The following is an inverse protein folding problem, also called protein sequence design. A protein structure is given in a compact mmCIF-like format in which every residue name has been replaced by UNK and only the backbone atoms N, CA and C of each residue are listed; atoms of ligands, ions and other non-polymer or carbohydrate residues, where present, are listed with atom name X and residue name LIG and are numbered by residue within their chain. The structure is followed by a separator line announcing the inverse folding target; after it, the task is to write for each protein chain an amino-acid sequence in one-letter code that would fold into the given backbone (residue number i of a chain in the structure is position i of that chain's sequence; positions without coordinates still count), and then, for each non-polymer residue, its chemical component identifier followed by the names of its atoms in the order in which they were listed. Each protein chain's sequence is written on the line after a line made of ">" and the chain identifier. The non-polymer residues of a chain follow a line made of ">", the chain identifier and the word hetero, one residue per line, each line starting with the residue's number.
data_IF_555174646468
#
_entry.id   IF_555174646468
#
_cell.length_a   1.000
_cell.length_b   1.000
_cell.length_c   1.000
_cell.angle_alpha   90.00
_cell.angle_beta   90.00
_cell.angle_gamma   90.00
#
_symmetry.space_group_name_H-M   'P 1'
#
loop_
_entity.id
_entity.type
_entity.pdbx_description
1 polymer ?
#
# COMPACT_ATOMS: atom_id res chain seq x y z
N UNK A 1 -0.51 -24.62 31.40
CA UNK A 1 -0.04 -23.80 32.07
C UNK A 1 1.54 -23.27 31.34
N UNK A 2 2.44 -23.83 31.28
CA UNK A 2 3.98 -23.59 31.00
C UNK A 2 4.01 -22.71 29.21
N UNK A 3 3.65 -22.83 28.52
CA UNK A 3 2.58 -22.18 27.01
C UNK A 3 2.24 -21.04 27.23
N UNK A 4 1.42 -20.16 28.12
CA UNK A 4 1.41 -19.01 28.79
C UNK A 4 2.97 -18.04 29.18
N UNK A 5 3.58 -19.17 29.67
CA UNK A 5 4.58 -18.25 30.17
C UNK A 5 6.08 -18.18 28.80
N UNK A 6 5.83 -18.93 27.89
CA UNK A 6 6.77 -19.15 26.72
C UNK A 6 5.93 -17.63 25.77
N UNK A 7 6.34 -16.52 25.96
CA UNK A 7 5.56 -15.84 25.18
C UNK A 7 5.99 -15.54 23.41
N UNK A 8 7.29 -15.89 23.30
CA UNK A 8 7.49 -15.77 21.65
C UNK A 8 7.52 -17.16 20.82
N UNK A 9 6.86 -18.54 21.69
CA UNK A 9 6.59 -19.18 21.27
C UNK A 9 5.41 -19.27 20.89
N UNK A 10 4.32 -18.80 21.87
CA UNK A 10 3.26 -18.13 21.43
C UNK A 10 2.62 -17.57 20.65
N UNK A 11 3.56 -16.26 20.37
CA UNK A 11 3.52 -15.38 19.51
C UNK A 11 3.76 -15.94 17.73
N UNK A 12 5.00 -16.71 18.10
CA UNK A 12 4.96 -17.66 16.42
C UNK A 12 3.91 -18.77 16.11
N UNK A 13 3.11 -19.18 17.31
CA UNK A 13 1.89 -19.54 17.27
C UNK A 13 1.02 -19.36 16.83
N UNK A 14 0.34 -18.10 17.01
CA UNK A 14 -0.15 -16.92 16.98
C UNK A 14 -0.04 -16.68 15.17
N UNK A 15 1.15 -16.36 14.84
CA UNK A 15 1.62 -16.10 13.28
C UNK A 15 0.82 -16.71 12.34
N UNK A 16 1.53 -18.35 12.93
CA UNK A 16 1.17 -19.42 12.31
C UNK A 16 -0.78 -19.23 11.88
N UNK A 17 -2.03 -19.17 13.14
CA UNK A 17 -3.04 -19.11 12.82
C UNK A 17 -3.69 -18.07 11.81
N UNK A 18 -2.79 -16.92 12.23
CA UNK A 18 -3.08 -15.63 11.28
C UNK A 18 -2.92 -15.64 9.92
N UNK A 19 -2.09 -16.23 9.32
CA UNK A 19 -1.53 -16.76 7.90
C UNK A 19 -2.73 -17.83 7.46
N UNK A 20 -2.84 -18.99 8.23
CA UNK A 20 -4.14 -19.72 7.89
C UNK A 20 -4.96 -19.08 7.94
N UNK A 21 -5.79 -18.42 8.77
CA UNK A 21 -6.75 -17.86 8.90
C UNK A 21 -7.00 -16.67 7.33
N UNK A 22 -5.70 -15.75 7.36
CA UNK A 22 -6.07 -14.68 5.97
C UNK A 22 -6.13 -15.38 4.48
N UNK A 23 -5.41 -16.56 4.35
CA UNK A 23 -5.46 -17.24 3.97
C UNK A 23 -6.79 -17.76 3.12
N UNK A 24 -7.48 -18.18 4.34
CA UNK A 24 -8.68 -18.96 3.96
C UNK A 24 -9.59 -18.02 3.77
N UNK A 25 -9.20 -16.70 4.43
CA UNK A 25 -10.34 -15.70 4.35
C UNK A 25 -10.34 -15.18 2.43
N UNK A 26 -8.83 -14.82 2.33
CA UNK A 26 -8.58 -14.76 0.42
C UNK A 26 -9.40 -16.24 -0.31
N UNK A 27 -9.13 -17.13 -0.50
CA UNK A 27 -9.69 -18.16 -0.88
C UNK A 27 -11.03 -17.70 -0.34
N UNK A 28 -11.92 -18.14 0.31
CA UNK A 28 -13.38 -17.84 0.42
C UNK A 28 -13.74 -16.55 -0.07
N UNK A 29 -13.37 -15.56 0.11
CA UNK A 29 -13.91 -14.28 -0.66
C UNK A 29 -13.78 -14.18 -2.68
N UNK A 30 -12.61 -14.73 -2.67
CA UNK A 30 -12.75 -15.38 -4.64
C UNK A 30 -13.38 -16.39 -4.36
N UNK A 31 -14.19 -17.53 -4.27
CA UNK A 31 -14.94 -18.18 -3.79
C UNK A 31 -16.15 -17.58 -4.19
N UNK A 32 -16.49 -16.31 -3.04
CA UNK A 32 -17.60 -15.67 -2.94
C UNK A 32 -18.17 -14.39 -3.79
N UNK A 33 -17.07 -14.18 -4.53
CA UNK A 33 -16.89 -13.17 -5.44
C UNK A 33 -16.71 -13.55 -7.10
N UNK A 34 -17.14 -15.52 -7.25
CA UNK A 34 -17.15 -15.50 -8.37
C UNK A 34 -15.99 -16.58 -9.22
N UNK A 35 -15.14 -16.50 -8.74
CA UNK A 35 -13.59 -16.71 -9.04
C UNK A 35 -13.37 -15.92 -10.36
N UNK A 36 -13.47 -14.96 -10.32
CA UNK A 36 -13.14 -13.79 -11.62
C UNK A 36 -11.58 -13.96 -11.86
N UNK A 37 -11.50 -14.31 -12.85
CA UNK A 37 -10.14 -14.78 -13.61
C UNK A 37 -9.30 -13.71 -12.92
N UNK A 38 -9.71 -12.43 -13.32
CA UNK A 38 -8.67 -11.32 -13.51
C UNK A 38 -8.27 -10.90 -12.21
N UNK A 39 -9.06 -11.36 -11.39
CA UNK A 39 -8.58 -11.37 -9.42
C UNK A 39 -7.47 -12.24 -9.26
N UNK A 40 -7.29 -13.48 -10.29
CA UNK A 40 -6.59 -14.86 -9.85
C UNK A 40 -4.97 -13.97 -9.72
N UNK A 41 -4.49 -13.62 -10.27
CA UNK A 41 -3.16 -12.62 -9.66
C UNK A 41 -3.03 -12.64 -8.30
N UNK A 42 -4.31 -11.38 -7.97
CA UNK A 42 -4.16 -10.86 -6.42
C UNK A 42 -4.18 -12.13 -5.68
N UNK A 43 -5.03 -13.24 -5.93
CA UNK A 43 -5.60 -14.31 -4.70
C UNK A 43 -4.25 -15.07 -5.04
N UNK A 44 -3.67 -15.47 -5.83
CA UNK A 44 -2.35 -16.73 -5.93
C UNK A 44 -1.24 -15.57 -5.03
N UNK A 45 -0.96 -14.26 -5.28
CA UNK A 45 -0.10 -13.22 -4.81
C UNK A 45 0.09 -13.59 -3.44
N UNK A 46 -1.14 -13.78 -2.63
CA UNK A 46 -1.90 -13.20 -1.88
C UNK A 46 -1.93 -14.76 -0.75
N UNK A 47 -2.00 -15.73 -1.20
CA UNK A 47 -1.61 -17.12 -0.84
C UNK A 47 -0.46 -17.26 -0.58
N UNK A 48 0.73 -17.13 -2.14
CA UNK A 48 2.05 -17.77 -1.96
C UNK A 48 2.52 -17.33 -0.74
N UNK A 49 2.44 -15.39 -0.58
CA UNK A 49 3.11 -14.88 0.20
C UNK A 49 2.89 -15.48 2.09
N UNK A 50 1.43 -15.56 1.69
CA UNK A 50 0.88 -15.94 3.25
C UNK A 50 1.78 -17.47 3.58
N UNK A 51 1.59 -18.79 2.87
CA UNK A 51 2.06 -19.76 2.68
C UNK A 51 3.47 -19.99 3.01
N UNK A 52 4.41 -18.64 2.55
CA UNK A 52 6.04 -18.58 2.98
C UNK A 52 5.91 -17.92 4.23
N UNK A 53 4.97 -16.75 4.56
CA UNK A 53 5.05 -16.32 5.94
C UNK A 53 4.81 -17.50 7.05
N UNK A 54 3.98 -18.35 6.61
CA UNK A 54 3.79 -19.44 7.33
C UNK A 54 5.03 -20.48 7.46
N UNK A 55 5.13 -21.07 6.34
CA UNK A 55 6.58 -21.71 6.50
C UNK A 55 7.75 -21.02 7.15
N UNK A 56 8.13 -20.35 6.90
CA UNK A 56 9.02 -19.11 7.85
C UNK A 56 8.44 -19.13 9.45
N UNK A 57 7.34 -19.18 9.83
CA UNK A 57 7.19 -19.03 11.08
C UNK A 57 6.97 -20.61 12.28
N UNK A 58 6.55 -21.53 10.86
CA UNK A 58 7.00 -22.66 11.46
C UNK A 58 8.74 -23.04 11.36
N UNK A 59 8.95 -22.28 10.50
CA UNK A 59 10.40 -23.29 10.80
C UNK A 59 11.25 -22.78 11.92
N UNK A 60 11.04 -21.25 12.15
CA UNK A 60 11.15 -20.93 13.30
C UNK A 60 11.03 -21.11 14.78
N UNK A 61 9.78 -21.92 14.85
CA UNK A 61 8.96 -22.84 16.01
C UNK A 61 9.83 -23.54 15.93
N UNK A 62 10.23 -24.84 15.12
CA UNK A 62 10.69 -25.81 15.24
C UNK A 62 11.99 -26.01 16.09
N UNK A 63 13.00 -24.58 15.24
CA UNK A 63 14.01 -24.03 15.58
C UNK A 63 14.15 -23.85 17.33
N UNK A 64 13.07 -23.63 17.65
CA UNK A 64 12.89 -22.92 19.15
C UNK A 64 11.84 -24.07 20.28
N UNK A 65 11.91 -25.41 19.51
CA UNK A 65 11.35 -26.37 20.58
C UNK A 65 12.25 -26.72 21.50
N UNK A 66 11.97 -27.49 22.38
CA UNK A 66 12.92 -27.61 23.69
C UNK A 66 13.58 -29.18 23.34
N UNK A 67 14.52 -29.55 23.97
CA UNK A 67 15.06 -31.04 24.02
C UNK A 67 14.93 -31.95 22.61
N UNK A 68 15.40 -31.36 21.88
CA UNK A 68 15.51 -31.88 20.14
C UNK A 68 14.14 -32.39 19.48
N UNK A 69 12.96 -32.11 20.16
CA UNK A 69 11.80 -32.41 19.89
C UNK A 69 11.34 -31.46 18.05
N UNK A 70 12.34 -30.59 17.91
CA UNK A 70 11.92 -29.57 16.91
C UNK A 70 12.60 -30.03 16.08
N UNK A 71 13.95 -30.65 15.94
CA UNK A 71 14.48 -31.15 14.97
C UNK A 71 13.71 -32.37 14.33
N UNK A 72 13.33 -33.96 15.15
CA UNK A 72 12.56 -34.68 14.81
C UNK A 72 11.36 -33.92 14.21
N UNK A 73 10.73 -33.14 14.33
CA UNK A 73 9.54 -32.56 14.12
C UNK A 73 9.95 -31.93 12.47
N UNK A 74 11.06 -31.38 12.73
CA UNK A 74 11.37 -30.41 11.01
C UNK A 74 12.00 -31.90 10.30
N UNK A 75 12.03 -32.81 10.87
CA UNK A 75 12.61 -33.83 9.86
C UNK A 75 11.41 -34.45 9.15
N UNK A 76 10.24 -34.20 9.73
CA UNK A 76 8.95 -35.00 9.47
C UNK A 76 7.86 -33.70 8.40
N UNK A 77 8.19 -32.87 8.75
CA UNK A 77 7.90 -31.52 8.38
C UNK A 77 7.78 -30.67 6.95
N UNK A 78 9.35 -31.26 6.88
CA UNK A 78 10.06 -30.69 6.06
C UNK A 78 11.23 -31.86 5.64
N UNK A 79 10.78 -32.79 5.03
CA UNK A 79 11.87 -33.92 4.64
C UNK A 79 12.87 -33.41 3.72
N UNK A 80 12.51 -32.68 2.85
CA UNK A 80 13.48 -32.08 1.69
C UNK A 80 13.37 -30.81 1.49
N UNK A 81 13.59 -29.80 2.72
CA UNK A 81 13.66 -28.50 2.98
C UNK A 81 12.57 -27.66 3.06
N UNK A 82 12.58 -26.44 2.47
CA UNK A 82 11.50 -25.71 2.27
C UNK A 82 11.10 -25.81 1.07
N UNK A 83 9.66 -25.95 0.75
CA UNK A 83 9.57 -26.08 -0.71
C UNK A 83 8.48 -25.17 -1.13
N UNK A 84 8.05 -23.75 -0.07
CA UNK A 84 7.52 -22.80 -0.29
C UNK A 84 8.14 -21.53 -0.68
N UNK A 85 8.00 -21.30 -1.89
CA UNK A 85 8.95 -19.90 -2.18
C UNK A 85 8.06 -18.95 -2.15
N UNK A 86 8.41 -17.34 -2.19
CA UNK A 86 8.46 -16.04 -2.22
C UNK A 86 7.14 -16.18 -3.31
N UNK A 87 6.23 -15.01 -3.43
CA UNK A 87 5.96 -14.62 -4.79
C UNK A 87 6.69 -14.28 -6.04
N UNK A 88 7.01 -14.64 -7.33
CA UNK A 88 7.93 -14.25 -8.58
C UNK A 88 7.59 -12.81 -8.87
N UNK A 89 9.06 -12.33 -8.90
CA UNK A 89 8.61 -10.82 -9.42
C UNK A 89 7.69 -10.82 -10.94
N UNK A 90 7.74 -11.51 -11.74
CA UNK A 90 6.42 -11.75 -12.71
C UNK A 90 4.99 -11.63 -11.90
N UNK A 91 4.82 -12.56 -11.24
CA UNK A 91 3.22 -12.45 -10.65
C UNK A 91 3.36 -10.30 -9.79
N UNK A 92 4.25 -10.11 -8.84
CA UNK A 92 4.54 -9.01 -8.59
C UNK A 92 4.32 -7.68 -9.27
N UNK A 93 4.66 -8.43 -10.47
CA UNK A 93 4.73 -7.33 -11.99
C UNK A 93 3.20 -6.86 -12.21
N UNK A 94 2.50 -8.52 -11.93
CA UNK A 94 1.07 -8.48 -12.76
C UNK A 94 0.52 -7.99 -12.01
N UNK A 95 0.17 -7.81 -9.95
CA UNK A 95 -0.55 -7.04 -9.10
C UNK A 95 -0.04 -5.69 -9.18
N UNK A 96 0.77 -5.17 -9.41
CA UNK A 96 1.21 -3.57 -8.91
C UNK A 96 0.50 -3.40 -10.62
N UNK A 97 0.78 -3.53 -11.68
CA UNK A 97 -0.26 -3.25 -13.09
C UNK A 97 -1.55 -3.27 -12.80
N UNK A 98 -2.38 -4.35 -12.02
CA UNK A 98 -3.76 -4.22 -11.40
C UNK A 98 -3.89 -3.03 -9.99
N UNK A 99 -3.03 -3.03 -9.36
CA UNK A 99 -3.18 -1.82 -8.33
C UNK A 99 -3.16 -0.34 -9.29
N UNK A 100 -2.39 -0.30 -10.03
CA UNK A 100 -1.82 0.86 -10.99
C UNK A 100 -2.84 1.19 -12.05
N UNK A 101 -3.88 0.74 -12.65
CA UNK A 101 -4.84 0.97 -13.18
C UNK A 101 -6.26 0.64 -13.02
N UNK A 102 -7.34 1.86 -13.03
CA UNK A 102 -8.62 1.41 -13.27
C UNK A 102 -9.36 0.92 -13.70
N UNK A 103 -9.41 -0.40 -12.60
CA UNK A 103 -10.09 -1.82 -13.47
C UNK A 103 -11.09 -2.34 -12.15
N UNK A 104 -12.16 -3.08 -11.92
CA UNK A 104 -12.98 -3.68 -11.59
C UNK A 104 -12.42 -4.50 -10.29
N UNK A 105 -11.02 -5.21 -10.59
CA UNK A 105 -10.22 -5.74 -9.90
C UNK A 105 -9.88 -4.78 -8.90
N UNK A 106 -9.61 -3.62 -8.98
CA UNK A 106 -8.97 -2.64 -7.95
C UNK A 106 -10.52 -2.40 -7.65
N UNK A 107 -11.00 -1.91 -8.14
CA UNK A 107 -12.20 -1.63 -7.15
C UNK A 107 -13.11 -2.72 -6.18
N UNK A 108 -13.39 -3.50 -6.69
CA UNK A 108 -13.50 -4.52 -5.75
C UNK A 108 -12.60 -4.68 -4.27
N UNK A 109 -11.14 -4.80 -4.22
CA UNK A 109 -10.48 -4.53 -3.51
C UNK A 109 -10.77 -3.56 -2.45
N UNK A 110 -11.07 -2.39 -2.86
CA UNK A 110 -11.44 -0.49 -2.53
C UNK A 110 -12.80 -1.47 -2.08
N UNK A 111 -13.74 -1.99 -2.14
CA UNK A 111 -15.37 -2.02 -1.53
C UNK A 111 -15.27 -1.92 -0.07
N UNK A 112 -15.91 -0.81 0.37
CA UNK A 112 -15.98 -0.81 1.84
C UNK A 112 -15.29 0.44 2.37
N UNK A 113 -14.20 0.95 1.69
CA UNK A 113 -13.37 1.92 2.03
C UNK A 113 -13.66 3.16 1.81
N UNK A 114 -13.27 4.20 2.92
CA UNK A 114 -14.04 5.17 2.20
C UNK A 114 -13.25 6.24 1.93
N UNK A 115 -13.70 6.71 0.26
CA UNK A 115 -13.04 7.17 -0.69
C UNK A 115 -13.44 8.73 -1.07
N UNK A 116 -14.16 9.22 -0.01
CA UNK A 116 -14.59 10.53 -0.31
C UNK A 116 -13.66 11.63 -0.08
N UNK A 117 -13.22 12.19 -0.66
CA UNK A 117 -12.14 13.15 -0.73
C UNK A 117 -12.58 14.31 0.12
N UNK A 118 -11.79 14.67 1.15
CA UNK A 118 -11.73 15.61 2.03
C UNK A 118 -10.40 15.98 2.91
N UNK A 119 -10.69 17.26 3.18
CA UNK A 119 -9.60 17.41 4.18
C UNK A 119 -8.49 16.56 5.02
N UNK A 120 -9.45 16.14 5.71
CA UNK A 120 -8.89 15.04 6.83
C UNK A 120 -9.16 13.52 6.48
N UNK A 121 -9.27 13.42 4.90
CA UNK A 121 -9.48 12.26 4.47
C UNK A 121 -8.18 11.63 3.40
N UNK A 122 -6.45 11.49 3.98
CA UNK A 122 -5.68 10.99 3.24
C UNK A 122 -6.27 10.21 2.44
N UNK A 123 -6.73 8.73 2.80
CA UNK A 123 -7.10 8.27 1.20
C UNK A 123 -7.93 8.30 0.60
N UNK A 124 -9.10 9.57 0.84
CA UNK A 124 -9.77 9.87 -0.33
C UNK A 124 -9.13 10.80 -1.29
N UNK A 125 -7.73 11.98 -0.80
CA UNK A 125 -7.12 12.96 -1.08
C UNK A 125 -5.93 11.64 -2.35
N UNK A 126 -5.68 10.57 -1.79
CA UNK A 126 -4.41 10.04 -2.93
C UNK A 126 -5.69 9.34 -3.69
N UNK A 127 -6.70 8.63 -3.50
CA UNK A 127 -7.29 8.39 -4.83
C UNK A 127 -7.61 9.44 -5.56
N UNK A 128 -8.30 10.28 -5.13
CA UNK A 128 -8.76 11.82 -6.13
C UNK A 128 -6.90 11.97 -7.00
N UNK A 129 -6.02 12.08 -6.14
CA UNK A 129 -5.46 12.59 -6.61
C UNK A 129 -4.38 11.43 -7.96
N UNK A 130 -4.59 9.95 -7.54
CA UNK A 130 -4.28 8.82 -8.33
C UNK A 130 -4.99 8.69 -10.00
N UNK A 131 -6.35 9.58 -9.48
CA UNK A 131 -7.41 10.02 -11.26
C UNK A 131 -6.97 10.82 -11.84
N UNK A 132 -6.17 12.17 -10.97
CA UNK A 132 -6.16 12.94 -11.87
C UNK A 132 -4.57 13.29 -12.32
N UNK A 133 -3.50 12.11 -11.61
CA UNK A 133 -2.15 11.96 -12.48
C UNK A 133 -2.68 11.08 -13.60
N UNK A 134 -2.96 10.25 -13.80
CA UNK A 134 -3.46 9.19 -14.60
C UNK A 134 -4.22 10.10 -16.08
N UNK A 135 -4.97 11.15 -15.40
CA UNK A 135 -5.60 11.92 -16.47
C UNK A 135 -4.66 13.27 -17.17
N UNK A 136 -3.84 13.14 -16.04
CA UNK A 136 -2.75 14.33 -16.74
C UNK A 136 -1.77 13.37 -17.33
N UNK A 137 -1.17 12.12 -17.64
CA UNK A 137 -0.37 11.52 -18.52
C UNK A 137 -0.18 11.40 -19.86
N UNK A 138 -1.18 11.87 -20.45
CA UNK A 138 -1.98 12.04 -21.62
C UNK A 138 -1.31 13.71 -22.31
N UNK A 139 -2.00 14.70 -21.12
CA UNK A 139 -1.23 15.96 -21.23
C UNK A 139 0.16 16.14 -21.31
N UNK A 140 0.97 15.84 -20.42
CA UNK A 140 1.91 15.91 -20.15
C UNK A 140 3.14 15.49 -21.69
N UNK A 141 2.48 14.24 -21.88
CA UNK A 141 3.03 13.68 -23.24
C UNK A 141 2.58 14.58 -24.71
N UNK A 142 1.64 15.15 -24.98
CA UNK A 142 1.36 16.09 -25.57
C UNK A 142 2.14 17.47 -25.37
N UNK A 143 2.35 17.75 -24.16
CA UNK A 143 3.15 19.02 -23.99
C UNK A 143 4.26 19.06 -24.29
N UNK A 144 5.26 17.59 -23.99
CA UNK A 144 6.15 17.18 -24.59
C UNK A 144 6.72 16.95 -25.55
N UNK A 145 5.48 16.37 -26.60
CA UNK A 145 5.49 16.30 -28.02
C UNK A 145 5.60 18.45 -28.45
N UNK A 146 4.90 18.78 -27.98
CA UNK A 146 5.02 20.34 -28.64
C UNK A 146 6.54 21.33 -28.10
N UNK A 147 6.54 20.74 -26.97
CA UNK A 147 8.39 21.13 -26.40
C UNK A 147 9.09 20.89 -27.50
N UNK A 148 9.22 19.76 -28.36
CA UNK A 148 10.06 18.64 -28.08
C UNK A 148 11.41 18.65 -27.73
N UNK A 149 11.02 18.51 -26.07
CA UNK A 149 11.75 17.75 -25.20
C UNK A 149 11.04 16.87 -24.23
N UNK A 150 11.41 16.30 -23.47
CA UNK A 150 11.29 15.85 -22.41
C UNK A 150 11.12 16.73 -20.99
N UNK A 151 9.91 17.52 -20.71
CA UNK A 151 10.01 17.43 -19.45
C UNK A 151 9.65 16.64 -18.16
N UNK A 152 10.46 17.43 -16.95
CA UNK A 152 10.26 16.71 -15.51
C UNK A 152 9.04 16.21 -15.13
N UNK A 153 8.66 15.14 -14.78
CA UNK A 153 6.76 14.68 -14.70
C UNK A 153 6.63 15.51 -13.18
N UNK A 154 8.39 15.36 -12.40
CA UNK A 154 7.36 15.63 -11.27
C UNK A 154 6.86 17.17 -10.61
N UNK A 155 6.98 17.75 -11.36
CA UNK A 155 6.91 19.30 -11.72
C UNK A 155 5.15 19.46 -12.97
N UNK A 156 3.96 18.84 -12.64
CA UNK A 156 3.27 19.26 -13.15
C UNK A 156 2.80 21.07 -13.61
N UNK A 157 3.23 21.52 -12.44
CA UNK A 157 2.56 22.73 -12.56
C UNK A 157 3.43 23.61 -13.60
N UNK A 158 4.54 23.43 -13.92
CA UNK A 158 5.56 23.88 -14.88
C UNK A 158 5.31 22.97 -16.30
N UNK A 159 4.80 21.72 -16.26
CA UNK A 159 4.29 21.36 -17.23
C UNK A 159 3.41 22.07 -17.81
N UNK A 160 1.93 22.46 -17.17
CA UNK A 160 1.20 23.43 -17.00
C UNK A 160 1.22 24.83 -17.93
N UNK A 161 2.17 25.13 -17.51
CA UNK A 161 3.04 26.43 -17.65
C UNK A 161 3.65 26.34 -19.28
N UNK A 162 4.18 25.44 -19.17
CA UNK A 162 4.80 25.50 -20.76
C UNK A 162 4.13 25.49 -21.55
N UNK A 163 2.75 24.45 -21.71
CA UNK A 163 1.36 23.61 -22.06
C UNK A 163 0.49 25.12 -22.55
N UNK A 164 0.97 26.19 -21.69
CA UNK A 164 -0.27 27.09 -21.82
C UNK A 164 0.69 27.78 -23.02
N UNK A 165 2.00 28.02 -22.46
CA UNK A 165 3.18 29.28 -23.18
C UNK A 165 3.14 28.73 -24.75
N UNK A 166 2.93 27.52 -25.03
CA UNK A 166 2.59 27.09 -26.59
C UNK A 166 1.45 26.78 -26.76
N UNK A 167 0.63 27.03 -26.41
CA UNK A 167 -1.18 27.30 -26.77
C UNK A 167 -1.46 25.48 -26.95
N UNK A 168 -0.89 24.71 -26.40
CA UNK A 168 -1.24 23.33 -26.36
C UNK A 168 -2.30 22.55 -25.74
N UNK A 169 -2.99 23.91 -24.53
CA UNK A 169 -3.90 23.34 -23.45
C UNK A 169 -4.91 24.07 -23.73
N UNK A 170 -5.89 23.44 -23.18
CA UNK A 170 -7.12 24.22 -22.90
C UNK A 170 -6.88 24.91 -20.98
N UNK A 171 -7.68 25.72 -20.63
CA UNK A 171 -7.74 26.10 -19.26
C UNK A 171 -7.91 24.80 -18.38
N UNK A 172 -9.25 24.33 -18.71
CA UNK A 172 -9.11 23.03 -18.05
C UNK A 172 -8.37 22.11 -18.17
N UNK A 173 -7.75 21.49 -18.88
CA UNK A 173 -6.44 20.84 -18.85
C UNK A 173 -5.67 21.42 -18.32
N UNK A 174 -4.97 22.85 -18.26
CA UNK A 174 -4.24 23.34 -17.12
C UNK A 174 -4.90 23.02 -15.47
N UNK A 175 -5.84 23.58 -15.45
CA UNK A 175 -6.49 23.07 -14.03
C UNK A 175 -6.44 21.80 -13.93
N UNK A 176 -6.59 20.83 -14.54
CA UNK A 176 -6.38 19.37 -14.56
C UNK A 176 -4.53 19.22 -13.60
N UNK A 177 -3.76 19.68 -14.37
CA UNK A 177 -1.90 19.66 -14.19
C UNK A 177 -2.17 19.93 -13.19
N UNK A 178 -2.56 21.39 -12.76
CA UNK A 178 -2.14 21.84 -11.46
C UNK A 178 -2.93 21.10 -10.11
N UNK A 179 -4.14 20.77 -10.65
CA UNK A 179 -4.54 19.97 -9.32
C UNK A 179 -3.96 18.76 -8.69
N UNK A 180 -3.59 18.17 -9.92
CA UNK A 180 -2.47 16.92 -9.92
C UNK A 180 -1.52 16.67 -8.94
N UNK A 181 -0.53 18.35 -9.51
CA UNK A 181 0.56 18.35 -9.00
C UNK A 181 0.04 18.84 -6.91
N UNK A 182 -1.45 19.88 -7.10
CA UNK A 182 -1.72 19.99 -5.82
C UNK A 182 -1.59 18.70 -4.64
N UNK A 183 -2.47 17.54 -5.21
CA UNK A 183 -2.86 16.45 -4.61
C UNK A 183 -1.36 15.48 -4.74
N UNK A 184 -0.75 15.71 -5.79
CA UNK A 184 0.88 15.31 -5.65
C UNK A 184 1.74 15.42 -4.53
N UNK A 185 1.40 17.13 -4.43
CA UNK A 185 2.39 17.11 -3.06
C UNK A 185 1.29 17.04 -1.67
N UNK A 186 0.20 16.76 -1.59
CA UNK A 186 -0.56 16.61 -0.24
C UNK A 186 -0.20 15.14 -0.19
N UNK A 187 -0.03 14.57 -1.35
CA UNK A 187 0.10 12.94 -0.88
C UNK A 187 1.49 12.94 -0.33
N UNK A 188 2.65 13.51 -0.72
CA UNK A 188 3.97 13.01 -0.83
C UNK A 188 4.59 13.60 0.61
N UNK A 189 4.28 14.97 0.70
CA UNK A 189 4.45 16.05 1.82
C UNK A 189 4.56 15.59 3.33
N UNK A 190 5.49 15.73 4.54
CA UNK A 190 5.34 15.67 5.58
C UNK A 190 4.95 16.79 6.79
N UNK A 191 4.48 16.81 7.27
CA UNK A 191 4.47 18.03 8.62
C UNK A 191 5.62 18.36 8.75
N UNK A 192 5.58 20.00 8.64
CA UNK A 192 7.36 20.44 8.87
C UNK A 192 6.57 21.90 9.68
N UNK A 193 6.81 21.58 10.71
CA UNK A 193 6.87 22.61 11.69
C UNK A 193 8.30 23.14 11.98
N UNK A 194 7.62 24.65 12.47
CA UNK A 194 9.05 25.68 12.20
C UNK A 194 9.39 25.26 14.00
N UNK A 195 10.18 25.73 14.59
CA UNK A 195 11.06 25.47 15.66
C UNK A 195 10.34 26.17 16.88
N UNK A 196 9.89 27.59 16.71
CA UNK A 196 9.07 28.40 17.07
C UNK A 196 7.33 27.58 17.38
N UNK A 197 6.76 27.55 16.35
CA UNK A 197 5.55 26.62 16.51
C UNK A 197 5.78 25.23 17.44
N UNK A 198 6.41 25.07 17.34
CA UNK A 198 7.15 23.18 18.07
C UNK A 198 7.00 23.70 19.70
N UNK A 199 8.08 24.93 19.87
CA UNK A 199 8.08 25.45 21.29
C UNK A 199 6.80 25.91 21.99
N UNK A 200 5.96 26.63 21.32
CA UNK A 200 4.69 27.31 21.33
C UNK A 200 3.74 26.16 22.10
N UNK A 201 3.71 25.07 21.46
CA UNK A 201 2.52 23.68 21.26
C UNK A 201 3.49 22.62 22.54
N UNK A 202 4.58 22.97 22.78
CA UNK A 202 5.25 22.35 23.79
C UNK A 202 5.12 23.46 25.38
N UNK A 203 4.50 24.50 24.88
CA UNK A 203 4.98 25.29 26.51
C UNK A 203 3.87 24.79 27.03
N UNK A 204 3.96 24.84 28.70
CA UNK A 204 3.19 24.35 29.39
C UNK A 204 1.94 25.25 29.27
N UNK A 205 0.59 24.94 29.01
CA UNK A 205 -0.52 25.99 29.17
C UNK A 205 -0.86 26.53 30.40
N UNK A 206 -0.39 27.40 30.89
CA UNK A 206 -0.04 28.53 31.67
C UNK A 206 -1.78 27.97 32.17
N UNK A 207 -1.76 28.20 33.27
CA UNK A 207 -3.31 27.73 34.46
C UNK A 207 -3.75 29.21 33.96
N UNK A 208 -4.99 28.73 33.82
CA UNK A 208 -6.23 30.02 33.39
C UNK A 208 -6.33 30.14 35.06
N UNK A 209 -5.91 31.08 35.70
CA UNK A 209 -6.40 31.30 36.59
C UNK A 209 -7.82 31.80 37.02
N UNK A 210 -8.48 30.92 37.60
CA UNK A 210 -9.79 30.80 37.71
C UNK A 210 -10.19 32.15 38.62
N UNK A 211 -10.30 33.57 37.49
CA UNK A 211 -11.05 34.25 38.62
C UNK A 211 -12.55 34.75 39.12
N UNK A 212 -12.30 34.53 40.39
CA UNK A 212 -13.52 34.11 40.94
C UNK A 212 -14.70 35.49 40.82
#
# INVERSE_FOLDING_TARGET
>A
GNLKRKERISARLGDLLSQLYLTSATLKRYEDDGRLTEDLPLVQWAVEDSLYKLQDSLDDLLNNFPMGLGIALRAVIFPFGRPIKRPSDVLDHKVAKIMQTPCASRDRLGKGQFWTASEFNAVGIQEQTFKDILAAEPLYDKVCKAAGKRLPFMWLDKVAAEGKALGVLSDSEIALLERAEIGRLKSINVDDFDTDELRAQLAPKAKQEKAA
#
